data_IF_637846051251
#
_entry.id   IF_637846051251
#
_cell.length_a   1.000
_cell.length_b   1.000
_cell.length_c   1.000
_cell.angle_alpha   90.00
_cell.angle_beta   90.00
_cell.angle_gamma   90.00
#
_symmetry.space_group_name_H-M   'P 1'
#
loop_
_entity.id
_entity.type
_entity.pdbx_description
1 polymer ?
#
# COMPACT_ATOMS: atom_id res chain seq x y z
N UNK A 1 -4.39 14.25 -9.19
CA UNK A 1 -5.16 13.34 -8.28
C UNK A 1 -5.79 13.93 -7.39
N UNK A 2 -6.68 13.38 -6.75
CA UNK A 2 -7.54 14.05 -5.65
C UNK A 2 -7.10 13.49 -4.19
N UNK A 3 -6.53 14.17 -2.62
CA UNK A 3 -6.82 13.42 -1.84
C UNK A 3 -7.74 12.82 -1.39
N UNK A 4 -7.85 11.66 -1.16
CA UNK A 4 -8.88 10.91 -0.63
C UNK A 4 -8.78 11.00 1.19
N UNK A 5 -7.64 11.18 1.69
CA UNK A 5 -7.34 11.14 3.59
C UNK A 5 -6.47 11.93 3.91
N UNK A 6 -6.16 12.62 4.82
CA UNK A 6 -4.94 12.91 5.34
C UNK A 6 -4.95 12.42 7.00
N UNK A 7 -3.79 11.98 7.16
CA UNK A 7 -3.86 11.32 8.72
C UNK A 7 -2.82 12.19 9.61
N UNK A 8 -3.06 13.14 10.10
CA UNK A 8 -1.80 14.33 10.52
C UNK A 8 -2.18 13.65 12.25
N UNK A 9 -1.13 13.27 12.58
CA UNK A 9 -0.94 12.90 14.16
C UNK A 9 -1.10 13.63 14.81
N UNK A 10 0.35 15.43 14.72
CA UNK A 10 0.28 16.17 15.24
C UNK A 10 1.29 15.44 16.38
N UNK A 11 2.26 14.63 16.14
CA UNK A 11 2.62 14.19 17.49
C UNK A 11 4.02 14.37 17.42
N UNK A 12 4.59 15.63 16.84
CA UNK A 12 5.86 16.22 16.08
C UNK A 12 5.70 17.29 16.27
N UNK A 13 7.47 17.78 16.78
CA UNK A 13 8.02 19.52 16.38
C UNK A 13 7.75 19.56 14.97
N UNK A 14 7.09 20.72 14.71
CA UNK A 14 7.34 21.62 13.22
C UNK A 14 8.96 22.15 13.14
N UNK A 15 9.72 21.88 14.06
CA UNK A 15 11.30 22.00 13.72
C UNK A 15 12.18 21.13 13.31
N UNK A 16 11.52 19.81 13.68
CA UNK A 16 11.90 18.69 12.94
C UNK A 16 12.23 18.65 11.44
N UNK A 17 13.29 17.73 11.28
CA UNK A 17 13.46 17.83 9.75
C UNK A 17 12.64 16.99 9.20
N UNK A 18 11.98 17.28 8.21
CA UNK A 18 10.70 16.46 7.03
C UNK A 18 11.83 15.15 6.13
N UNK A 19 11.43 14.28 6.69
CA UNK A 19 11.20 13.46 5.15
C UNK A 19 10.11 13.22 4.68
N UNK A 20 10.44 13.87 3.49
CA UNK A 20 9.33 13.51 2.49
C UNK A 20 9.67 12.42 1.40
N UNK A 21 8.25 11.39 1.17
CA UNK A 21 8.08 10.34 0.68
C UNK A 21 7.23 10.06 -0.26
N UNK A 22 7.24 9.81 -1.40
CA UNK A 22 6.52 8.87 -2.52
C UNK A 22 6.15 7.75 -2.44
N UNK A 23 4.79 7.28 -2.27
CA UNK A 23 4.69 5.50 -2.60
C UNK A 23 3.45 5.41 -3.94
N UNK A 24 3.40 4.00 -4.43
CA UNK A 24 2.59 3.77 -4.99
C UNK A 24 1.83 2.68 -4.57
N UNK A 25 0.28 2.83 -4.44
CA UNK A 25 -0.22 1.29 -4.56
C UNK A 25 -1.46 0.70 -5.29
N UNK A 26 -1.33 -0.28 -6.16
CA UNK A 26 -2.20 -1.16 -6.90
C UNK A 26 -3.30 -0.98 -6.38
N UNK A 27 -4.81 -0.99 -6.94
CA UNK A 27 -6.30 -1.87 -6.57
C UNK A 27 -6.41 -2.62 -7.65
N UNK A 28 -6.57 -3.44 -7.23
CA UNK A 28 -7.08 -4.52 -8.74
C UNK A 28 -8.11 -5.27 -7.84
N UNK A 29 -9.21 -5.54 -8.72
CA UNK A 29 -10.28 -5.76 -8.38
C UNK A 29 -10.56 -6.70 -9.34
N UNK A 30 -11.63 -8.14 -9.02
CA UNK A 30 -12.06 -9.04 -9.79
C UNK A 30 -12.85 -9.12 -9.20
N UNK A 31 -14.40 -9.28 -9.48
CA UNK A 31 -15.53 -9.71 -9.12
C UNK A 31 -15.71 -8.61 -7.40
N UNK A 32 -15.84 -9.55 -6.59
CA UNK A 32 -16.00 -9.19 -5.26
C UNK A 32 -14.36 -9.58 -4.56
N UNK A 33 -13.68 -9.80 -4.97
CA UNK A 33 -12.45 -10.35 -4.24
C UNK A 33 -11.63 -8.80 -4.89
N UNK A 34 -10.00 -9.06 -4.11
CA UNK A 34 -9.17 -7.63 -4.28
C UNK A 34 -8.01 -8.66 -4.04
N UNK A 35 -7.20 -8.14 -4.90
CA UNK A 35 -5.76 -8.57 -5.04
C UNK A 35 -5.13 -8.15 -3.78
N UNK A 36 -4.32 -8.45 -2.81
CA UNK A 36 -3.50 -7.90 -2.01
C UNK A 36 -2.42 -8.43 -1.68
N UNK A 37 -1.32 -7.87 -0.58
CA UNK A 37 -0.05 -9.15 0.07
C UNK A 37 -0.58 -9.12 1.19
N UNK A 38 -0.33 -10.49 1.60
CA UNK A 38 -0.69 -10.93 2.94
C UNK A 38 0.70 -10.78 3.43
N UNK A 39 1.51 -10.81 4.62
CA UNK A 39 1.96 -11.35 5.46
C UNK A 39 1.99 -12.41 6.31
N UNK A 40 2.80 -13.48 5.72
CA UNK A 40 2.56 -14.63 6.62
C UNK A 40 2.65 -15.10 7.82
N UNK A 41 3.71 -13.96 8.44
CA UNK A 41 4.37 -13.58 9.47
C UNK A 41 3.44 -12.98 10.77
N UNK A 42 3.08 -11.79 9.87
CA UNK A 42 1.97 -10.64 10.98
C UNK A 42 0.71 -11.09 10.39
N UNK A 43 0.53 -11.83 9.43
CA UNK A 43 -1.18 -11.63 8.88
C UNK A 43 -1.69 -10.80 8.52
N UNK A 44 -1.55 -9.14 8.65
CA UNK A 44 -1.57 -7.99 7.87
C UNK A 44 -2.00 -8.02 6.48
N UNK A 45 -2.58 -7.62 6.19
CA UNK A 45 -3.05 -7.10 4.08
C UNK A 45 -2.83 -6.01 3.92
N UNK A 46 -1.80 -5.78 2.89
CA UNK A 46 -1.49 -4.35 1.78
C UNK A 46 -1.92 -4.15 0.68
N UNK A 47 -2.12 -3.37 -0.19
CA UNK A 47 -2.24 -3.25 -1.43
C UNK A 47 -0.41 -3.20 -2.44
N UNK A 48 -0.60 -3.91 -2.76
CA UNK A 48 0.79 -4.31 -4.03
C UNK A 48 1.19 -2.54 -3.93
N UNK A 49 2.62 -2.37 -3.99
CA UNK A 49 3.19 -1.46 -4.36
C UNK A 49 4.50 -0.85 -2.97
N UNK A 50 4.90 -0.02 -3.58
CA UNK A 50 5.90 0.34 -2.71
C UNK A 50 6.58 1.76 -3.35
N UNK A 51 7.89 2.18 -2.95
CA UNK A 51 8.44 3.51 -3.22
C UNK A 51 8.46 3.69 -5.00
N UNK A 52 8.92 5.20 -4.99
CA UNK A 52 8.95 5.29 -6.34
C UNK A 52 10.71 5.47 -6.76
N UNK A 53 11.15 4.66 -7.96
CA UNK A 53 12.28 5.19 -7.79
C UNK A 53 13.27 6.06 -8.68
N UNK A 54 14.21 6.44 -8.71
CA UNK A 54 14.71 7.73 -9.60
C UNK A 54 14.67 7.61 -11.06
N UNK A 55 14.19 8.77 -11.39
CA UNK A 55 13.46 8.61 -13.09
C UNK A 55 12.29 7.74 -13.23
N UNK A 56 12.15 7.38 -12.52
CA UNK A 56 10.43 6.62 -12.74
C UNK A 56 9.18 7.36 -12.24
N UNK A 57 8.35 6.87 -13.49
CA UNK A 57 6.72 7.22 -13.14
C UNK A 57 6.22 6.72 -12.39
N UNK A 58 5.44 7.41 -12.12
CA UNK A 58 3.94 6.72 -10.71
C UNK A 58 3.59 5.44 -11.37
N UNK A 59 2.97 5.44 -13.17
CA UNK A 59 2.64 4.28 -13.81
C UNK A 59 3.60 2.91 -13.58
N UNK A 60 5.24 3.43 -13.85
CA UNK A 60 5.98 2.56 -13.89
C UNK A 60 6.44 2.28 -12.40
N UNK A 61 6.00 2.57 -11.42
CA UNK A 61 6.51 1.85 -10.42
C UNK A 61 5.29 1.30 -9.95
N UNK A 62 3.82 1.66 -10.46
CA UNK A 62 3.21 0.82 -9.57
C UNK A 62 2.94 -0.47 -10.73
N UNK A 63 3.31 -0.63 -11.62
CA UNK A 63 3.46 -1.32 -12.58
C UNK A 63 4.42 -2.73 -11.84
N UNK A 64 5.49 -1.80 -11.89
CA UNK A 64 7.10 -2.85 -11.07
C UNK A 64 6.62 -3.36 -10.07
N UNK A 65 6.42 -2.74 -8.88
CA UNK A 65 5.62 -3.13 -7.85
C UNK A 65 4.95 -4.04 -7.34
N UNK A 66 3.64 -3.91 -8.56
CA UNK A 66 2.48 -5.05 -8.16
C UNK A 66 3.44 -6.42 -8.78
N UNK A 67 3.78 -6.25 -9.92
CA UNK A 67 5.12 -7.47 -10.87
C UNK A 67 5.71 -7.73 -9.75
N UNK A 68 6.36 -6.93 -8.95
CA UNK A 68 7.56 -7.92 -7.58
C UNK A 68 6.78 -8.21 -6.83
N UNK A 69 6.22 -7.75 -5.90
CA UNK A 69 5.30 -8.02 -4.94
C UNK A 69 4.54 -9.51 -5.36
N UNK A 70 3.69 -9.41 -5.81
CA UNK A 70 2.50 -10.37 -6.44
C UNK A 70 2.65 -11.19 -7.78
N UNK A 71 3.79 -10.98 -8.42
CA UNK A 71 3.63 -12.18 -9.57
C UNK A 71 2.96 -11.36 -10.92
N UNK A 72 1.78 -10.56 -10.47
CA UNK A 72 0.38 -10.25 -11.24
C UNK A 72 1.10 -9.76 -12.66
N UNK A 73 0.67 -9.85 -13.61
CA UNK A 73 0.99 -9.06 -14.97
C UNK A 73 0.04 -7.38 -15.21
N UNK A 74 0.66 -6.20 -14.85
CA UNK A 74 -0.32 -5.41 -15.33
C UNK A 74 -0.84 -5.54 -16.72
N UNK A 75 -2.06 -5.02 -16.62
CA UNK A 75 -2.81 -4.93 -18.31
C UNK A 75 -2.44 -3.26 -19.09
N UNK A 76 -1.37 -3.74 -20.16
CA UNK A 76 -1.04 -2.21 -20.48
C UNK A 76 -2.26 -1.33 -20.71
N UNK A 77 -2.13 -0.16 -20.36
CA UNK A 77 -3.14 1.44 -20.21
C UNK A 77 -4.19 1.02 -19.44
N UNK A 78 -3.95 0.41 -18.60
CA UNK A 78 -5.10 -0.18 -17.69
C UNK A 78 -5.26 0.75 -16.72
N UNK A 79 -4.05 1.08 -16.11
CA UNK A 79 -3.80 1.77 -14.66
C UNK A 79 -4.40 3.40 -15.13
N UNK A 80 -5.12 3.60 -14.16
CA UNK A 80 -6.20 4.96 -13.89
C UNK A 80 -5.71 5.18 -12.49
N UNK A 81 -5.59 6.83 -12.45
CA UNK A 81 -5.86 7.54 -10.80
C UNK A 81 -7.22 7.26 -10.14
N UNK A 82 -6.60 6.64 -8.79
CA UNK A 82 -8.01 6.81 -7.74
C UNK A 82 -7.96 8.09 -6.93
N UNK A 83 -6.75 8.02 -6.50
CA UNK A 83 -6.53 8.84 -4.94
C UNK A 83 -5.33 8.93 -4.82
N UNK A 84 -5.09 9.61 -2.77
CA UNK A 84 -4.02 10.28 -2.56
C UNK A 84 -4.72 9.68 -1.22
N UNK A 85 -3.95 9.17 -0.60
CA UNK A 85 -3.80 9.05 1.11
C UNK A 85 -2.31 9.82 1.76
N UNK A 86 -2.33 10.93 2.67
CA UNK A 86 -0.74 11.19 3.15
C UNK A 86 -0.81 11.18 4.14
N UNK A 87 0.02 10.61 5.01
CA UNK A 87 0.21 10.29 5.99
C UNK A 87 1.34 11.82 6.52
N UNK A 88 1.25 11.86 7.81
CA UNK A 88 2.18 13.20 8.78
C UNK A 88 2.26 12.29 10.25
N UNK A 89 3.47 12.49 10.36
CA UNK A 89 3.57 11.41 11.41
C UNK A 89 5.11 11.90 12.20
N UNK A 90 5.33 11.48 13.51
CA UNK A 90 6.69 11.46 14.12
C UNK A 90 7.29 10.23 13.24
N UNK A 91 8.23 10.31 13.01
CA UNK A 91 9.44 9.61 12.23
C UNK A 91 9.48 8.17 13.54
N UNK A 92 9.75 7.54 13.04
CA UNK A 92 10.37 5.56 13.52
C UNK A 92 11.66 5.66 14.73
N UNK A 93 12.46 6.92 13.80
CA UNK A 93 13.82 6.89 14.37
C UNK A 93 14.40 8.12 14.18
N UNK A 94 13.71 8.87 15.88
CA UNK A 94 14.66 9.77 16.57
C UNK A 94 13.37 11.07 16.49
N UNK A 95 14.06 12.29 16.08
CA UNK A 95 13.63 13.53 15.93
C UNK A 95 13.49 14.01 14.29
N UNK A 96 12.09 13.60 14.02
CA UNK A 96 12.19 13.65 12.37
C UNK A 96 10.30 13.48 11.86
N UNK A 97 9.87 14.02 11.48
CA UNK A 97 8.31 14.06 10.67
C UNK A 97 8.65 13.37 9.48
N UNK A 98 7.45 12.33 9.74
CA UNK A 98 7.75 11.56 8.19
C UNK A 98 6.72 11.76 7.72
N UNK A 99 6.64 12.65 6.15
CA UNK A 99 5.38 12.53 5.36
C UNK A 99 5.65 12.31 4.37
N UNK A 100 4.67 11.16 4.40
CA UNK A 100 4.34 10.16 3.42
C UNK A 100 2.97 10.41 2.12
N UNK A 101 2.97 10.60 1.36
CA UNK A 101 2.00 10.72 -0.08
C UNK A 101 1.80 8.76 -0.84
N UNK A 102 0.48 8.05 -0.41
CA UNK A 102 0.68 6.96 -1.13
C UNK A 102 -0.40 7.30 -2.13
N UNK A 103 -0.09 6.82 -3.68
CA UNK A 103 -0.81 7.44 -4.63
C UNK A 103 -1.61 5.99 -4.75
N UNK A 104 -2.85 5.91 -4.72
CA UNK A 104 -3.14 5.06 -5.30
C UNK A 104 -3.78 4.52 -6.70
N UNK A 105 -3.79 3.65 -7.48
CA UNK A 105 -4.21 3.43 -8.75
C UNK A 105 -5.15 2.31 -8.95
N UNK A 106 -6.15 2.21 -9.71
CA UNK A 106 -6.78 1.40 -10.46
C UNK A 106 -5.96 0.54 -11.50
N UNK A 107 -5.99 -1.01 -11.47
CA UNK A 107 -5.15 -1.52 -12.48
C UNK A 107 -5.76 -2.75 -12.81
N UNK A 108 -6.16 -3.55 -13.70
CA UNK A 108 -6.26 -4.83 -14.59
C UNK A 108 -4.89 -5.67 -14.53
N UNK A 109 -4.94 -6.99 -14.53
CA UNK A 109 -4.13 -8.19 -14.74
C UNK A 109 -4.20 -8.92 -15.71
N UNK A 110 -3.29 -9.27 -16.53
CA UNK A 110 -3.97 -10.28 -17.19
C UNK A 110 -3.94 -12.06 -16.36
N UNK A 111 -4.21 -12.77 -17.11
CA UNK A 111 -4.67 -14.04 -15.95
C UNK A 111 -2.98 -15.29 -15.61
N UNK A 112 -1.95 -14.46 -16.50
CA UNK A 112 -0.66 -15.24 -16.16
C UNK A 112 0.20 -14.25 -15.08
N UNK A 113 0.21 -15.36 -13.78
CA UNK A 113 0.81 -15.22 -12.93
C UNK A 113 2.64 -15.34 -12.88
N UNK A 114 3.54 -14.80 -12.84
CA UNK A 114 4.50 -14.73 -12.47
C UNK A 114 5.27 -15.17 -10.71
N UNK A 115 6.76 -15.37 -11.29
CA UNK A 115 7.10 -15.34 -9.92
C UNK A 115 7.10 -13.93 -9.38
N UNK A 116 6.75 -14.14 -7.52
CA UNK A 116 7.57 -12.88 -6.90
C UNK A 116 8.72 -12.66 -7.22
N UNK A 117 9.23 -10.93 -7.14
CA UNK A 117 10.67 -10.92 -6.77
C UNK A 117 10.74 -10.33 -5.82
N UNK A 118 10.63 -10.76 -4.21
CA UNK A 118 10.71 -10.00 -2.99
C UNK A 118 12.39 -9.29 -2.86
N UNK A 119 11.91 -8.25 -1.78
CA UNK A 119 13.44 -8.08 -1.07
C UNK A 119 13.53 -8.81 -0.31
N UNK A 120 14.83 -8.99 0.56
CA UNK A 120 14.82 -9.53 1.64
C UNK A 120 13.76 -9.39 2.82
N UNK A 121 13.45 -8.17 3.13
CA UNK A 121 12.65 -7.68 4.19
C UNK A 121 10.97 -8.17 4.24
N UNK A 122 10.52 -8.71 2.68
CA UNK A 122 9.07 -9.05 2.27
C UNK A 122 9.42 -10.60 2.37
N UNK A 123 10.58 -11.16 2.13
CA UNK A 123 10.82 -12.66 1.78
C UNK A 123 10.26 -12.97 3.41
N UNK A 124 11.26 -11.99 4.76
CA UNK A 124 11.24 -12.23 6.06
C UNK A 124 10.18 -12.01 6.21
N UNK A 125 8.49 -11.47 5.86
CA UNK A 125 7.44 -11.14 6.21
C UNK A 125 6.81 -12.06 5.76
N UNK A 126 7.24 -12.88 4.74
CA UNK A 126 6.58 -14.24 4.14
C UNK A 126 5.32 -13.48 3.38
N UNK A 127 5.46 -12.81 2.52
CA UNK A 127 4.72 -11.60 1.74
C UNK A 127 4.38 -12.42 0.93
N UNK A 128 2.69 -12.91 0.41
CA UNK A 128 2.16 -13.99 -0.95
C UNK A 128 1.00 -12.84 -0.81
N UNK A 129 0.98 -13.46 -2.69
CA UNK A 129 -0.38 -13.09 -3.07
C UNK A 129 -1.57 -13.39 -2.60
N UNK A 130 -2.62 -13.10 -2.23
CA UNK A 130 -3.89 -13.40 -2.16
C UNK A 130 -5.25 -12.49 -3.00
N UNK A 131 -6.19 -13.62 -3.15
CA UNK A 131 -7.55 -12.50 -4.04
C UNK A 131 -8.32 -13.00 -2.46
N UNK A 132 -8.73 -11.97 -1.59
CA UNK A 132 -9.28 -11.49 -0.24
C UNK A 132 -10.78 -10.89 -0.98
N UNK A 133 -11.62 -11.36 0.05
CA UNK A 133 -12.79 -10.40 -0.13
C UNK A 133 -12.43 -9.11 0.65
N UNK A 134 -12.71 -8.07 0.48
CA UNK A 134 -12.80 -6.66 0.69
C UNK A 134 -12.82 -6.54 2.25
N UNK A 135 -13.95 -7.28 2.66
CA UNK A 135 -14.55 -6.60 4.08
C UNK A 135 -14.16 -7.70 4.72
N UNK A 136 -13.85 -8.99 4.49
CA UNK A 136 -13.25 -10.03 5.48
C UNK A 136 -11.31 -9.05 5.79
N UNK A 137 -10.33 -8.57 4.58
CA UNK A 137 -9.53 -8.18 4.53
C UNK A 137 -9.27 -6.82 5.62
N UNK A 138 -10.76 -5.83 5.16
CA UNK A 138 -10.60 -4.69 6.10
C UNK A 138 -10.70 -4.94 7.59
N UNK A 139 -11.58 -6.32 7.81
CA UNK A 139 -11.80 -6.79 9.39
C UNK A 139 -10.78 -7.37 10.13
N UNK A 140 -9.90 -8.12 9.29
CA UNK A 140 -8.58 -8.19 9.80
C UNK A 140 -7.34 -7.21 10.25
N UNK A 141 -7.41 -6.71 9.79
CA UNK A 141 -6.48 -5.42 9.11
C UNK A 141 -7.35 -4.50 10.72
N UNK A 142 -8.68 -4.32 10.58
CA UNK A 142 -8.65 -3.71 11.73
C UNK A 142 -8.29 -4.07 13.40
N UNK A 143 -8.72 -5.55 13.63
CA UNK A 143 -7.87 -6.02 14.38
C UNK A 143 -7.06 -5.89 14.95
N UNK A 144 -5.69 -6.38 13.92
CA UNK A 144 -4.25 -6.53 13.80
C UNK A 144 -3.48 -4.74 14.06
N UNK A 145 -4.67 -3.82 13.55
CA UNK A 145 -4.26 -2.26 13.73
C UNK A 145 -4.65 -1.72 15.57
N UNK A 146 -5.57 -2.62 16.01
CA UNK A 146 -5.72 -2.47 17.42
C UNK A 146 -4.75 -3.01 18.27
N UNK A 147 -4.34 -4.06 17.53
CA UNK A 147 -3.51 -4.85 18.82
C UNK A 147 -1.51 -4.24 18.41
N UNK A 148 -1.41 -3.69 16.94
CA UNK A 148 -0.29 -3.26 17.04
C UNK A 148 0.37 -1.72 16.94
N UNK A 149 -0.51 -1.23 17.19
CA UNK A 149 -0.58 0.43 16.69
C UNK A 149 0.05 0.99 15.44
N UNK A 150 0.24 0.09 14.29
CA UNK A 150 1.15 0.38 13.10
C UNK A 150 0.18 0.73 12.16
N UNK A 151 1.02 2.00 12.19
CA UNK A 151 0.64 3.72 11.35
C UNK A 151 -0.16 3.22 9.77
N UNK A 152 0.68 2.17 8.95
CA UNK A 152 0.39 1.28 7.65
C UNK A 152 -0.60 0.66 7.55
N UNK A 153 -0.96 0.01 9.25
CA UNK A 153 -2.07 -0.66 8.91
C UNK A 153 -3.26 0.03 8.62
N UNK A 154 -3.45 0.84 9.35
CA UNK A 154 -4.83 1.90 9.32
C UNK A 154 -4.67 3.01 8.01
N UNK A 155 -3.59 2.96 7.70
CA UNK A 155 -4.00 3.55 6.34
C UNK A 155 -4.51 2.47 5.11
N UNK A 156 -3.99 1.40 5.62
CA UNK A 156 -4.55 -0.32 4.50
C UNK A 156 -6.03 -0.06 4.76
N UNK A 157 -6.28 -0.11 6.09
CA UNK A 157 -7.94 -0.27 6.58
C UNK A 157 -8.76 0.65 6.12
N UNK A 158 -8.25 1.74 5.79
CA UNK A 158 -8.84 3.14 5.65
C UNK A 158 -9.51 3.03 4.16
N UNK A 159 -8.30 2.26 3.57
CA UNK A 159 -8.72 2.29 1.77
C UNK A 159 -9.43 0.80 1.86
N UNK A 160 -9.66 -0.11 2.73
CA UNK A 160 -10.31 -1.04 2.49
C UNK A 160 -11.64 -0.51 2.47
N UNK A 161 -12.05 0.20 3.32
CA UNK A 161 -13.08 0.55 3.79
C UNK A 161 -13.79 1.52 2.74
N UNK A 162 -13.15 2.32 2.32
CA UNK A 162 -13.54 3.21 1.12
C UNK A 162 -13.92 2.79 0.49
N UNK A 163 -13.18 1.44 -0.88
CA UNK A 163 -13.76 0.56 -1.53
C UNK A 163 -14.66 0.00 -0.94
N UNK A 164 -15.57 -0.17 0.33
CA UNK A 164 -16.89 -1.17 0.45
C UNK A 164 -17.74 0.04 0.34
N UNK A 165 -17.65 1.33 0.23
CA UNK A 165 -18.77 2.33 -0.02
C UNK A 165 -18.90 2.45 -1.53
#
# INVERSE_FOLDING_TARGET
MKTIKIFDEKNYDISWKRTEREAVRAVILRGNKIALVRSRKEGFYKFPGGGIEADETHFDAVIRETEEETGLQVKPGSVKELGIVWEIRKGLYGEEIFDQKSYYYMAEVLDEVKEQKLDKYEQELGYELVWEDLKKAYEINMELGQKYETTFIIRESYMLEYLLQ
#
